data_IF_346543118639
#
_entry.id   IF_346543118639
#
_cell.length_a   1.000
_cell.length_b   1.000
_cell.length_c   1.000
_cell.angle_alpha   90.00
_cell.angle_beta   90.00
_cell.angle_gamma   90.00
#
_symmetry.space_group_name_H-M   'P 1'
#
loop_
_entity.id
_entity.type
_entity.pdbx_description
1 polymer ?
#
# COMPACT_ATOMS: atom_id res chain seq x y z
N UNK A 1 3.11 -19.15 15.90
CA UNK A 1 2.39 -19.73 14.92
C UNK A 1 2.14 -21.17 15.14
N UNK A 2 0.90 -21.89 15.88
CA UNK A 2 1.05 -22.94 15.84
C UNK A 2 0.11 -23.96 14.65
N UNK A 3 -0.07 -23.81 13.58
CA UNK A 3 -0.96 -24.00 12.35
C UNK A 3 0.11 -25.71 12.12
N UNK A 4 -0.83 -26.32 11.75
CA UNK A 4 -0.22 -27.64 10.99
C UNK A 4 0.14 -27.36 9.59
N UNK A 5 1.17 -27.89 9.36
CA UNK A 5 2.14 -27.64 8.30
C UNK A 5 1.20 -28.21 6.87
N UNK A 6 0.62 -29.04 7.41
CA UNK A 6 -0.41 -30.15 5.68
C UNK A 6 -1.15 -29.15 5.64
N UNK A 7 -1.90 -28.39 6.24
CA UNK A 7 -2.97 -27.62 6.17
C UNK A 7 -2.51 -26.32 5.25
N UNK A 8 -1.46 -26.09 5.75
CA UNK A 8 -0.92 -24.61 5.27
C UNK A 8 -0.21 -25.30 3.46
N UNK A 9 0.28 -26.39 3.10
CA UNK A 9 0.50 -27.26 2.31
C UNK A 9 -0.62 -27.48 1.52
N UNK A 10 -1.66 -27.92 1.87
CA UNK A 10 -2.66 -27.99 1.13
C UNK A 10 -3.06 -27.04 0.47
N UNK A 11 -3.42 -25.98 1.18
CA UNK A 11 -4.06 -24.12 0.31
C UNK A 11 -2.82 -24.10 -0.69
N UNK A 12 -1.65 -24.25 -0.28
CA UNK A 12 -0.95 -23.66 -1.53
C UNK A 12 -0.56 -24.62 -2.79
N UNK A 13 -1.34 -25.88 -2.63
CA UNK A 13 -1.82 -26.80 -3.79
C UNK A 13 -2.20 -26.65 -4.19
N UNK A 14 -3.61 -26.06 -4.04
CA UNK A 14 -5.04 -25.50 -4.86
C UNK A 14 -4.45 -24.22 -4.94
N UNK A 15 -3.88 -23.19 -4.48
CA UNK A 15 -3.52 -21.79 -5.17
C UNK A 15 -2.32 -22.18 -6.54
N UNK A 16 -1.55 -23.58 -6.26
CA UNK A 16 -0.81 -23.89 -7.19
C UNK A 16 -1.11 -24.35 -8.79
N UNK A 17 -2.56 -24.98 -8.25
CA UNK A 17 -3.56 -25.72 -9.77
C UNK A 17 -4.29 -24.31 -10.31
N UNK A 18 -4.64 -23.42 -9.22
CA UNK A 18 -5.35 -22.14 -9.83
C UNK A 18 -4.18 -21.45 -10.73
N UNK A 19 -3.02 -21.05 -10.07
CA UNK A 19 -1.84 -20.18 -10.77
C UNK A 19 -1.60 -20.97 -12.22
N UNK A 20 -0.83 -22.40 -11.81
CA UNK A 20 -0.74 -23.04 -13.42
C UNK A 20 -1.95 -23.28 -14.41
N UNK A 21 -3.02 -23.03 -14.16
CA UNK A 21 -4.60 -23.18 -14.85
C UNK A 21 -4.68 -24.87 -14.79
N UNK A 22 -3.88 -26.21 -14.06
CA UNK A 22 -3.66 -26.75 -14.30
C UNK A 22 -2.86 -27.88 -15.29
N UNK A 23 -2.68 -26.66 -16.09
CA UNK A 23 -1.49 -26.84 -17.13
C UNK A 23 0.03 -27.70 -16.41
N UNK A 24 -0.17 -27.44 -15.59
CA UNK A 24 1.47 -27.86 -14.97
C UNK A 24 1.16 -28.65 -13.80
N UNK A 25 1.85 -30.22 -13.80
CA UNK A 25 1.98 -30.54 -12.47
C UNK A 25 3.26 -30.55 -11.62
N UNK A 26 4.20 -29.34 -12.03
CA UNK A 26 5.41 -29.54 -10.98
C UNK A 26 5.09 -27.15 -11.14
N UNK A 27 5.59 -26.83 -10.04
CA UNK A 27 5.89 -25.67 -10.10
C UNK A 27 7.66 -25.45 -9.75
N UNK A 28 7.95 -24.20 -9.42
CA UNK A 28 9.39 -24.25 -8.89
C UNK A 28 9.32 -24.06 -7.43
N UNK A 29 10.31 -24.10 -7.56
CA UNK A 29 10.83 -23.95 -5.64
C UNK A 29 10.36 -22.51 -5.12
N UNK A 30 10.78 -21.98 -5.34
CA UNK A 30 10.51 -20.36 -5.81
C UNK A 30 8.73 -19.94 -5.52
N UNK A 31 8.49 -20.55 -6.96
CA UNK A 31 7.10 -20.38 -7.02
C UNK A 31 5.96 -20.95 -5.77
N UNK A 32 6.47 -22.18 -5.51
CA UNK A 32 5.78 -22.63 -3.85
C UNK A 32 5.93 -22.05 -2.92
N UNK A 33 7.67 -21.32 -2.48
CA UNK A 33 7.77 -20.39 -1.36
C UNK A 33 6.72 -18.84 -1.89
N UNK A 34 6.77 -18.72 -2.62
CA UNK A 34 5.67 -17.32 -3.02
C UNK A 34 4.32 -17.71 -2.85
N UNK A 35 3.90 -18.44 -2.75
CA UNK A 35 2.44 -18.92 -2.69
C UNK A 35 2.20 -19.21 -1.59
N UNK A 36 3.22 -19.69 -0.86
CA UNK A 36 3.34 -19.64 0.90
C UNK A 36 3.21 -18.50 1.88
N UNK A 37 4.13 -17.99 1.25
CA UNK A 37 3.71 -15.94 1.38
C UNK A 37 2.54 -15.18 1.31
N UNK A 38 1.77 -15.70 0.03
CA UNK A 38 0.44 -15.29 0.49
C UNK A 38 -0.35 -16.19 0.74
N UNK A 39 -0.42 -17.14 1.29
CA UNK A 39 -1.21 -17.79 2.52
C UNK A 39 -0.90 -17.01 3.94
N UNK A 40 0.36 -17.17 4.18
CA UNK A 40 0.46 -16.64 5.34
C UNK A 40 0.14 -14.91 5.40
N UNK A 41 0.30 -14.11 4.51
CA UNK A 41 -0.46 -12.78 4.54
C UNK A 41 -1.49 -12.62 4.80
N UNK A 42 -2.11 -13.58 3.91
CA UNK A 42 -4.00 -13.50 4.58
C UNK A 42 -3.88 -14.35 5.54
N UNK A 43 -3.33 -14.96 6.03
CA UNK A 43 -3.47 -15.25 7.53
C UNK A 43 -3.65 -14.41 8.63
N UNK A 44 -2.58 -13.78 8.90
CA UNK A 44 -2.03 -12.89 9.20
C UNK A 44 -3.49 -11.43 9.52
N UNK A 45 -4.18 -11.31 8.01
CA UNK A 45 -4.77 -10.45 7.85
C UNK A 45 -5.77 -10.75 8.75
N UNK A 46 -6.38 -11.58 9.05
CA UNK A 46 -7.38 -12.79 9.66
C UNK A 46 -7.26 -12.48 11.05
N UNK A 47 -5.80 -12.44 11.31
CA UNK A 47 -5.54 -12.77 12.78
C UNK A 47 -5.19 -10.98 13.14
N UNK A 48 -5.12 -10.38 12.43
CA UNK A 48 -5.08 -8.38 12.69
C UNK A 48 -6.55 -8.34 13.10
N UNK A 49 -7.34 -9.10 12.44
CA UNK A 49 -8.89 -8.69 12.66
C UNK A 49 -9.45 -9.23 14.34
N UNK A 50 -8.95 -10.19 14.28
CA UNK A 50 -8.94 -11.03 15.38
C UNK A 50 -8.65 -10.25 16.69
N UNK A 51 -7.15 -9.56 16.65
CA UNK A 51 -6.79 -9.04 17.90
C UNK A 51 -7.63 -7.42 17.76
N UNK A 52 -8.15 -7.40 16.79
CA UNK A 52 -9.34 -5.81 16.97
C UNK A 52 -10.08 -6.15 17.29
N UNK A 53 -11.16 -7.34 17.64
CA UNK A 53 -12.28 -8.00 18.17
C UNK A 53 -13.33 -8.07 17.00
N UNK A 54 -13.11 -7.96 15.51
CA UNK A 54 -13.83 -8.25 14.67
C UNK A 54 -14.38 -9.30 13.91
N UNK A 55 -13.63 -10.41 14.72
CA UNK A 55 -13.76 -11.79 14.29
C UNK A 55 -13.82 -12.76 15.62
N UNK A 56 -15.00 -13.54 16.10
CA UNK A 56 -15.23 -14.07 17.03
C UNK A 56 -13.89 -15.45 17.24
N UNK A 57 -13.33 -15.61 18.79
CA UNK A 57 -12.09 -16.39 18.63
C UNK A 57 -12.91 -17.96 18.82
N UNK A 58 -13.00 -18.63 17.99
CA UNK A 58 -12.97 -19.99 17.88
C UNK A 58 -11.72 -20.71 17.72
N UNK A 59 -11.14 -21.75 17.98
CA UNK A 59 -9.97 -22.23 16.99
C UNK A 59 -10.14 -22.42 15.45
N UNK A 60 -10.45 -21.21 14.74
CA UNK A 60 -10.06 -21.85 13.32
C UNK A 60 -8.91 -22.20 12.69
N UNK A 61 -9.30 -23.37 11.85
CA UNK A 61 -8.31 -24.11 11.23
C UNK A 61 -8.12 -23.11 10.28
N UNK A 62 -6.49 -23.75 9.67
CA UNK A 62 -6.12 -22.48 9.02
C UNK A 62 -6.62 -22.05 7.54
N UNK A 63 -7.34 -22.76 7.14
CA UNK A 63 -8.12 -22.23 5.98
C UNK A 63 -9.42 -21.25 5.92
N UNK A 64 -9.90 -21.70 7.10
CA UNK A 64 -11.35 -20.51 7.64
C UNK A 64 -10.34 -19.22 7.84
N UNK A 65 -9.25 -19.47 8.31
CA UNK A 65 -8.31 -17.60 8.81
C UNK A 65 -7.90 -17.62 7.40
N UNK A 66 -7.44 -18.34 6.35
CA UNK A 66 -7.00 -18.03 5.15
C UNK A 66 -8.04 -16.90 4.26
N UNK A 67 -9.41 -18.03 4.16
CA UNK A 67 -10.36 -17.30 3.44
C UNK A 67 -11.21 -15.75 3.91
N UNK A 68 -10.82 -16.19 5.34
CA UNK A 68 -11.41 -14.22 6.16
C UNK A 68 -10.39 -13.57 5.99
N UNK A 69 -8.64 -13.90 5.99
CA UNK A 69 -8.23 -12.84 5.42
C UNK A 69 -7.98 -12.62 3.94
N UNK A 70 -7.84 -13.70 3.27
CA UNK A 70 -8.18 -13.21 1.86
C UNK A 70 -9.61 -12.36 1.30
N UNK A 71 -10.91 -12.33 2.26
CA UNK A 71 -11.83 -11.64 1.98
C UNK A 71 -10.97 -10.31 2.38
N UNK A 72 -10.61 -10.13 3.37
CA UNK A 72 -10.21 -8.66 3.70
C UNK A 72 -9.18 -8.02 2.94
N UNK A 73 -8.10 -8.40 2.62
CA UNK A 73 -7.38 -8.05 1.36
C UNK A 73 -7.83 -7.60 0.20
N UNK A 74 -9.24 -8.48 -0.19
CA UNK A 74 -9.93 -7.74 -1.46
C UNK A 74 -10.26 -6.69 -0.85
N UNK A 75 -11.11 -6.69 0.43
CA UNK A 75 -11.71 -5.12 1.04
C UNK A 75 -11.22 -4.17 1.37
N UNK A 76 -9.75 -4.23 1.83
CA UNK A 76 -8.72 -3.34 2.08
C UNK A 76 -8.87 -3.15 0.65
N UNK A 77 -8.41 -3.55 -0.59
CA UNK A 77 -8.08 -3.18 -1.62
C UNK A 77 -9.35 -2.10 -2.21
N UNK A 78 -10.91 -2.45 -2.09
CA UNK A 78 -12.13 -1.62 -2.27
C UNK A 78 -11.90 -0.41 -1.84
N UNK A 79 -11.01 -0.56 -0.32
CA UNK A 79 -10.64 0.67 0.83
C UNK A 79 -9.94 1.60 -0.41
N UNK A 80 -8.99 1.08 0.04
CA UNK A 80 -7.73 1.96 -0.59
C UNK A 80 -8.12 2.54 -2.21
N UNK A 81 -8.86 2.16 -2.85
CA UNK A 81 -9.09 2.80 -4.18
C UNK A 81 -10.37 3.97 -4.27
N UNK A 82 -11.05 3.64 -3.01
CA UNK A 82 -12.06 4.46 -2.10
C UNK A 82 -11.42 5.26 -1.96
N UNK A 83 -10.42 5.59 -0.98
CA UNK A 83 -9.08 6.42 -0.31
C UNK A 83 -8.61 7.41 -1.56
N UNK A 84 -8.38 6.55 -2.75
CA UNK A 84 -7.56 6.85 -3.73
C UNK A 84 -8.48 7.81 -4.55
N UNK A 85 -9.91 7.53 -4.76
CA UNK A 85 -10.43 8.26 -5.44
C UNK A 85 -10.49 9.56 -4.49
N UNK A 86 -10.42 9.73 -3.56
CA UNK A 86 -10.80 10.99 -2.82
C UNK A 86 -9.54 11.67 -2.89
N UNK A 87 -8.28 11.19 -2.50
CA UNK A 87 -7.31 11.74 -2.97
C UNK A 87 -7.22 12.82 -4.18
N UNK A 88 -7.40 12.03 -5.47
CA UNK A 88 -7.86 12.36 -6.52
C UNK A 88 -8.42 13.19 -7.16
N UNK A 89 -9.71 13.84 -5.94
CA UNK A 89 -10.62 14.53 -6.50
C UNK A 89 -10.16 15.93 -5.74
N UNK A 90 -8.73 16.61 -5.06
CA UNK A 90 -8.57 17.30 -4.71
C UNK A 90 -6.98 17.30 -4.62
N UNK A 91 -6.68 16.51 -5.64
CA UNK A 91 -5.44 16.36 -6.01
C UNK A 91 -4.43 17.60 -6.66
N UNK A 92 -3.41 17.71 -5.97
CA UNK A 92 -2.34 19.40 -6.49
C UNK A 92 -0.96 18.18 -6.61
N UNK A 93 -0.06 18.71 -7.60
CA UNK A 93 1.23 18.09 -7.87
C UNK A 93 2.51 19.47 -7.76
N UNK A 94 1.58 20.55 -7.33
CA UNK A 94 2.30 21.66 -6.36
C UNK A 94 3.29 22.30 -7.31
N UNK A 95 3.43 21.07 -9.40
CA UNK A 95 4.39 21.66 -9.73
C UNK A 95 5.86 20.10 -10.02
N UNK A 96 5.31 19.25 -8.45
CA UNK A 96 6.79 18.79 -8.23
C UNK A 96 5.95 17.06 -9.11
N UNK A 97 6.86 16.58 -9.70
CA UNK A 97 6.97 15.66 -11.15
C UNK A 97 7.15 14.25 -10.52
N UNK A 98 7.65 14.02 -8.93
CA UNK A 98 7.59 13.16 -8.07
C UNK A 98 6.13 12.27 -7.81
N UNK A 99 5.84 13.43 -7.29
CA UNK A 99 4.48 13.32 -6.84
C UNK A 99 3.26 13.73 -7.36
N UNK A 100 3.49 13.88 -8.96
CA UNK A 100 2.26 14.06 -9.94
C UNK A 100 2.74 12.03 -10.36
N UNK A 101 3.85 11.52 -10.92
CA UNK A 101 3.93 10.40 -11.44
C UNK A 101 3.44 9.12 -10.34
N UNK A 102 4.13 9.43 -8.88
CA UNK A 102 3.43 8.53 -8.22
C UNK A 102 2.12 8.29 -7.84
N UNK A 103 1.03 9.53 -7.94
CA UNK A 103 -0.18 9.41 -7.94
C UNK A 103 -1.10 9.07 -8.93
N UNK A 104 -0.56 9.64 -10.38
CA UNK A 104 -1.41 9.19 -11.67
C UNK A 104 -0.77 8.45 -12.42
N UNK A 105 0.29 7.58 -11.59
CA UNK A 105 1.01 6.20 -12.88
C UNK A 105 1.20 5.40 -11.52
N UNK A 106 2.25 5.68 -10.57
CA UNK A 106 2.45 4.17 -9.69
C UNK A 106 1.53 3.75 -9.39
N UNK A 107 0.27 4.82 -8.00
CA UNK A 107 -0.80 4.06 -7.55
C UNK A 107 -1.95 3.31 -8.55
N UNK A 108 -1.98 3.67 -9.33
CA UNK A 108 -3.18 3.13 -10.28
C UNK A 108 -2.23 1.94 -11.49
N UNK A 109 -1.30 1.89 -11.48
CA UNK A 109 -0.32 0.45 -11.60
C UNK A 109 -0.49 -0.14 -10.99
N UNK A 110 -0.54 0.27 -9.90
CA UNK A 110 -0.58 -1.09 -8.47
C UNK A 110 -1.85 -1.44 -8.29
N UNK A 111 -3.24 -0.88 -8.44
CA UNK A 111 -4.41 -1.41 -8.72
C UNK A 111 -4.73 -2.20 -10.19
N UNK A 112 -3.57 -1.88 -10.94
CA UNK A 112 -3.87 -3.00 -12.15
C UNK A 112 -3.54 -3.84 -12.46
N UNK A 113 -1.94 -4.04 -11.35
CA UNK A 113 -1.34 -5.41 -11.48
C UNK A 113 -1.31 -6.40 -10.50
N UNK A 114 -1.96 -5.32 -9.12
CA UNK A 114 -1.69 -6.11 -8.02
C UNK A 114 -2.63 -7.52 -7.87
N UNK A 115 -2.38 -8.24 -7.15
CA UNK A 115 -2.98 -9.85 -7.59
C UNK A 115 -3.36 -10.05 -5.60
N UNK A 116 -4.57 -9.73 -5.38
CA UNK A 116 -5.32 -10.25 -3.55
C UNK A 116 -4.77 -11.74 -3.97
N UNK A 117 -4.92 -12.52 -4.69
CA UNK A 117 -4.91 -14.19 -4.74
C UNK A 117 -3.53 -14.86 -4.52
N UNK A 118 -2.69 -14.39 -5.55
CA UNK A 118 -1.41 -14.83 -5.69
C UNK A 118 -0.06 -13.91 -5.42
N UNK A 119 -0.37 -12.76 -4.89
CA UNK A 119 1.10 -11.41 -4.49
C UNK A 119 0.36 -10.68 -3.41
N UNK A 120 -0.33 -11.31 -3.01
CA UNK A 120 -0.74 -10.18 -1.55
C UNK A 120 0.33 -9.15 -0.85
N UNK A 121 1.57 -9.95 -0.71
CA UNK A 121 1.88 -9.47 -0.12
C UNK A 121 3.48 -8.86 -0.87
N UNK A 122 2.74 -8.57 -2.06
CA UNK A 122 3.99 -7.68 -3.15
C UNK A 122 3.44 -6.37 -2.89
N UNK A 123 4.49 -5.23 -2.79
CA UNK A 123 4.56 -4.03 -2.95
C UNK A 123 4.92 -4.02 -4.33
N UNK A 124 4.39 -3.86 -5.24
CA UNK A 124 4.73 -3.61 -6.74
C UNK A 124 5.34 -2.73 -7.29
N UNK A 125 5.47 -1.15 -6.34
CA UNK A 125 5.64 0.28 -6.73
C UNK A 125 6.77 0.57 -5.89
N UNK A 126 7.71 1.18 -5.82
CA UNK A 126 8.75 2.02 -4.97
C UNK A 126 8.23 3.02 -3.78
N UNK A 127 7.51 3.65 -4.19
CA UNK A 127 6.88 4.61 -3.01
C UNK A 127 8.00 5.91 -3.25
N UNK A 128 8.30 5.91 -4.63
CA UNK A 128 9.84 7.26 -4.47
C UNK A 128 9.34 8.47 -4.18
N UNK A 129 8.12 8.59 -3.54
CA UNK A 129 7.60 10.48 -3.12
C UNK A 129 7.99 9.71 -1.62
N UNK A 130 8.69 10.74 -0.97
CA UNK A 130 9.12 10.61 0.11
C UNK A 130 7.73 10.79 0.73
N UNK A 131 7.45 10.64 2.30
CA UNK A 131 6.32 11.00 3.45
C UNK A 131 6.92 11.25 4.57
N UNK A 132 6.61 11.76 5.61
CA UNK A 132 7.22 12.68 6.33
C UNK A 132 7.52 11.77 7.56
N UNK A 133 6.61 10.41 8.07
CA UNK A 133 6.75 9.64 8.47
C UNK A 133 7.06 8.28 7.62
N UNK A 134 8.16 7.95 7.19
CA UNK A 134 8.12 6.50 6.17
C UNK A 134 6.76 5.62 5.87
N UNK A 135 6.55 4.90 5.29
CA UNK A 135 5.84 3.74 5.50
C UNK A 135 6.77 2.00 5.98
N UNK A 136 6.88 1.76 7.09
CA UNK A 136 7.42 0.92 7.96
C UNK A 136 6.71 -0.26 8.41
N UNK A 137 7.05 -1.71 8.01
CA UNK A 137 6.40 -3.00 8.39
C UNK A 137 5.46 -3.45 7.88
N UNK A 138 4.74 -2.86 6.85
CA UNK A 138 4.05 -3.35 5.84
C UNK A 138 4.53 -3.53 4.19
N UNK A 139 3.25 -4.20 4.00
CA UNK A 139 3.68 -4.88 2.22
C UNK A 139 2.55 -5.33 1.86
N UNK A 140 1.92 -5.06 0.35
CA UNK A 140 0.99 -5.19 -0.12
C UNK A 140 -0.23 -4.29 0.03
N UNK A 141 -0.99 -4.38 -0.27
CA UNK A 141 -2.67 -3.14 0.33
C UNK A 141 -1.78 -2.42 1.41
N UNK A 142 -1.42 -2.88 2.25
CA UNK A 142 -1.88 -2.22 3.81
C UNK A 142 -0.22 -1.37 3.53
N UNK A 143 0.66 -1.21 2.90
CA UNK A 143 1.75 -0.26 2.52
C UNK A 143 1.10 0.95 1.95
N UNK A 144 0.61 0.49 0.55
CA UNK A 144 -0.38 1.13 -0.41
C UNK A 144 -1.49 1.95 0.34
N UNK A 145 -1.72 1.44 0.84
CA UNK A 145 -3.56 1.79 1.86
C UNK A 145 -2.68 3.21 2.74
N UNK A 146 -1.76 2.90 3.27
CA UNK A 146 -1.10 4.27 4.71
C UNK A 146 -0.33 4.95 3.77
N UNK A 147 0.23 4.48 2.57
CA UNK A 147 0.72 6.08 1.54
C UNK A 147 -0.41 6.51 1.14
N UNK A 148 -1.23 6.35 0.57
CA UNK A 148 -2.19 7.15 -0.11
C UNK A 148 -2.94 8.26 1.18
N UNK A 149 -2.92 7.63 2.54
CA UNK A 149 -3.27 8.20 3.76
C UNK A 149 -2.39 9.25 4.10
N UNK A 150 -1.32 9.32 3.50
CA UNK A 150 -0.45 9.90 3.93
C UNK A 150 0.04 11.05 2.97
N UNK A 151 -0.20 10.59 1.91
CA UNK A 151 -0.31 11.83 1.10
C UNK A 151 -1.46 13.09 0.91
N UNK A 152 -2.77 11.41 1.19
CA UNK A 152 -4.18 12.34 1.71
C UNK A 152 -3.90 13.86 2.88
N UNK A 153 -3.39 13.21 3.75
CA UNK A 153 -2.66 13.90 4.84
C UNK A 153 -2.27 15.23 4.21
N UNK A 154 -1.11 14.92 3.77
CA UNK A 154 0.04 16.01 2.95
C UNK A 154 -1.20 16.99 2.22
N UNK A 155 -1.93 16.54 1.25
CA UNK A 155 -2.67 17.42 0.11
C UNK A 155 -3.56 18.63 1.26
N UNK A 156 -4.20 17.60 2.30
CA UNK A 156 -5.48 18.33 3.24
C UNK A 156 -4.84 19.17 3.63
N UNK A 157 -3.18 19.37 4.51
CA UNK A 157 -2.39 20.30 4.66
C UNK A 157 -1.75 21.71 3.99
N UNK A 158 -1.64 21.26 2.63
CA UNK A 158 -0.88 22.01 1.55
C UNK A 158 -2.22 22.91 1.09
N UNK A 159 -3.80 22.42 0.80
CA UNK A 159 -4.49 22.86 0.45
C UNK A 159 -5.17 24.09 1.57
N UNK A 160 -4.67 23.78 2.72
CA UNK A 160 -5.14 25.75 3.47
C UNK A 160 -4.37 26.29 2.94
N UNK A 161 -3.19 26.90 2.59
CA UNK A 161 -2.94 27.81 2.11
C UNK A 161 -3.24 28.57 0.46
N UNK A 162 -3.10 29.94 0.56
CA UNK A 162 -3.53 30.69 -0.90
C UNK A 162 -3.29 30.00 -2.67
N UNK A 163 -3.74 29.89 -3.57
CA UNK A 163 -3.13 29.50 -4.53
C UNK A 163 -2.10 29.87 -4.88
N UNK A 164 -1.06 29.29 -5.42
CA UNK A 164 0.36 29.66 -5.82
C UNK A 164 1.44 29.72 -4.47
N UNK A 165 1.22 29.88 -3.23
CA UNK A 165 1.69 29.89 -2.47
C UNK A 165 2.94 28.40 -2.18
N UNK A 166 1.85 27.55 -2.03
CA UNK A 166 2.85 26.57 -1.91
C UNK A 166 4.33 26.37 -3.15
N UNK A 167 3.70 26.67 -4.66
CA UNK A 167 4.82 26.73 -5.09
C UNK A 167 5.98 27.89 -5.15
N UNK A 168 5.49 28.99 -4.38
CA UNK A 168 6.31 29.94 -4.51
C UNK A 168 7.18 30.13 -3.33
N UNK A 169 6.76 29.23 -2.02
CA UNK A 169 7.89 28.67 -0.79
C UNK A 169 9.05 27.30 -1.52
N UNK A 170 8.33 26.78 -2.47
CA UNK A 170 9.19 25.95 -3.09
C UNK A 170 10.10 26.34 -3.96
N UNK A 171 9.78 27.12 -4.34
CA UNK A 171 10.55 27.87 -5.75
C UNK A 171 11.64 28.33 -4.55
N UNK A 172 11.25 29.14 -3.84
CA UNK A 172 12.81 29.93 -2.80
C UNK A 172 13.39 29.02 -1.93
N UNK A 173 12.88 27.80 -1.63
CA UNK A 173 13.58 26.91 -1.04
C UNK A 173 14.92 26.41 -2.42
N UNK A 174 14.12 25.78 -3.31
CA UNK A 174 15.31 25.09 -4.45
C UNK A 174 14.58 25.65 -5.73
N UNK A 175 15.36 26.35 -7.01
CA UNK A 175 15.45 26.44 -8.23
C UNK A 175 14.48 25.50 -9.17
N UNK A 176 15.25 23.96 -8.82
CA UNK A 176 14.75 22.68 -9.12
C UNK A 176 14.33 22.01 -8.78
N UNK A 177 13.14 22.55 -7.46
CA UNK A 177 12.21 21.64 -6.70
C UNK A 177 11.12 20.88 -7.32
N UNK A 178 10.88 21.08 -9.08
CA UNK A 178 9.81 20.15 -9.75
C UNK A 178 10.27 18.90 -9.46
N UNK A 179 11.91 19.25 -9.95
CA UNK A 179 12.52 17.36 -9.82
C UNK A 179 12.45 16.43 -8.46
N UNK A 180 12.77 17.26 -7.41
CA UNK A 180 13.07 17.06 -6.32
C UNK A 180 12.36 16.05 -5.61
N UNK A 181 13.66 15.13 -4.79
CA UNK A 181 12.86 13.57 -3.92
C UNK A 181 12.55 14.55 -2.65
N UNK A 182 11.77 14.87 -2.23
CA UNK A 182 11.21 15.45 -0.68
C UNK A 182 9.86 15.42 -0.54
N UNK A 183 9.38 15.81 0.80
CA UNK A 183 8.21 15.91 1.04
C UNK A 183 7.96 17.38 1.14
N UNK A 184 6.56 17.78 0.80
CA UNK A 184 6.51 19.08 0.29
C UNK A 184 6.32 19.87 1.32
N UNK A 185 5.14 19.13 2.37
CA UNK A 185 4.51 19.75 3.55
C UNK A 185 5.84 20.10 4.96
N UNK A 186 6.62 19.07 4.91
CA UNK A 186 8.05 19.53 5.75
C UNK A 186 8.58 20.84 5.13
N UNK A 187 8.94 21.23 4.11
CA UNK A 187 9.40 22.81 3.93
C UNK A 187 8.75 23.83 4.01
N UNK A 188 7.13 23.60 3.30
CA UNK A 188 5.93 24.44 3.95
C UNK A 188 6.09 24.80 5.68
N UNK A 189 6.50 23.79 6.08
CA UNK A 189 6.46 23.65 7.54
C UNK A 189 7.55 24.40 8.19
N UNK A 190 8.61 23.73 8.20
CA UNK A 190 9.76 24.99 7.97
C UNK A 190 9.96 26.36 7.85
N UNK A 191 9.75 26.48 6.68
CA UNK A 191 9.83 27.90 5.82
C UNK A 191 8.60 28.94 6.70
N UNK A 192 7.39 28.01 7.51
CA UNK A 192 6.51 29.32 8.24
C UNK A 192 7.05 29.37 9.79
N UNK A 193 8.26 28.26 9.84
CA UNK A 193 8.36 28.40 11.13
C UNK A 193 9.62 29.53 11.81
N UNK A 194 10.60 29.61 10.67
CA UNK A 194 11.55 30.60 10.68
C UNK A 194 10.95 31.66 9.64
N UNK A 195 11.08 32.90 10.13
CA UNK A 195 11.44 34.38 9.66
C UNK A 195 12.45 34.01 8.51
N UNK A 196 11.86 34.73 7.23
CA UNK A 196 12.89 34.71 6.12
C UNK A 196 13.10 36.38 6.75
N UNK A 197 14.69 36.22 6.81
CA UNK A 197 14.95 37.43 7.24
C UNK A 197 15.84 38.52 6.26
#
# INVERSE_FOLDING_TARGET
MNYDPEELISIVAELTDLYTKGESTSVTYEAAQHLMEAVLYCIHEAESMNANGLVPCQQADARSLYKAGFQEVVDKVERAKGKYKVLISSFSSYGNRNLNDTVLKAIPGFFELYSPRFSPQETIITMDYPTPVPVEGKTGIDAIEEYIDKIEAEQRFLAKFPPGYVEEILRSYTADYKDQFFNMSEIVFKCKTDPIE
#
